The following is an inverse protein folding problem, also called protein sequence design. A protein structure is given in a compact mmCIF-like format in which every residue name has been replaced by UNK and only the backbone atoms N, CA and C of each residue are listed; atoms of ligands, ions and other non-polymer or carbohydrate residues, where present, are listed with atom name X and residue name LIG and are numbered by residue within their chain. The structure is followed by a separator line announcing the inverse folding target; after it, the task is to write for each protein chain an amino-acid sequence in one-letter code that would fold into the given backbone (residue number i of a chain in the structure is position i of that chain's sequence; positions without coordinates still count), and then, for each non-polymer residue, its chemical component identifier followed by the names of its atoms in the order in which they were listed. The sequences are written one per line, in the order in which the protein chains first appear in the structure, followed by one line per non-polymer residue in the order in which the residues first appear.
data_IF_597110685328
#
_entry.id   IF_597110685328
#
_cell.length_a   1.000
_cell.length_b   1.000
_cell.length_c   1.000
_cell.angle_alpha   90.00
_cell.angle_beta   90.00
_cell.angle_gamma   90.00
#
_symmetry.space_group_name_H-M   'P 1'
#
loop_
_entity.id
_entity.type
_entity.pdbx_description
1 polymer ?
#
# COMPACT_ATOMS: atom_id res chain seq x y z
N UNK A 1 42.95 -14.28 -58.87
CA UNK A 1 42.01 -14.84 -58.46
C UNK A 1 41.44 -14.19 -57.14
N UNK A 2 41.09 -13.30 -56.76
CA UNK A 2 40.23 -13.47 -55.09
C UNK A 2 39.40 -14.30 -55.26
N UNK A 3 39.88 -14.85 -54.06
CA UNK A 3 38.41 -15.79 -53.36
C UNK A 3 38.11 -15.39 -52.29
N UNK A 4 36.48 -14.90 -52.31
CA UNK A 4 35.88 -14.33 -51.32
C UNK A 4 35.64 -15.54 -50.04
N UNK A 5 35.80 -15.25 -49.16
CA UNK A 5 35.90 -16.10 -48.10
C UNK A 5 33.84 -15.01 -47.29
N UNK A 6 33.31 -15.94 -47.60
CA UNK A 6 31.66 -15.38 -47.08
C UNK A 6 31.88 -15.65 -45.61
N UNK A 7 31.70 -15.08 -44.35
CA UNK A 7 31.42 -15.25 -43.18
C UNK A 7 30.06 -15.54 -43.12
N UNK A 8 29.53 -16.73 -42.73
CA UNK A 8 28.00 -16.91 -42.44
C UNK A 8 28.34 -16.63 -41.02
N UNK A 9 27.38 -15.75 -40.29
CA UNK A 9 27.12 -14.92 -38.95
C UNK A 9 25.77 -15.95 -38.50
N UNK A 10 25.97 -17.41 -38.37
CA UNK A 10 24.63 -17.85 -37.12
C UNK A 10 24.47 -17.03 -36.27
N UNK A 11 23.42 -16.26 -36.57
CA UNK A 11 22.46 -15.68 -35.34
C UNK A 11 21.99 -16.64 -34.63
N UNK A 12 22.29 -16.87 -33.75
CA UNK A 12 21.47 -17.57 -32.33
C UNK A 12 19.96 -16.44 -32.15
N UNK A 13 18.63 -16.58 -32.54
CA UNK A 13 17.57 -16.27 -31.90
C UNK A 13 17.54 -17.28 -30.62
N UNK A 14 17.64 -16.67 -29.42
CA UNK A 14 17.46 -16.76 -28.36
C UNK A 14 15.96 -16.01 -28.12
N UNK A 15 14.79 -16.96 -28.65
CA UNK A 15 13.68 -17.04 -28.27
C UNK A 15 13.17 -16.68 -26.90
N UNK A 16 12.59 -15.67 -26.10
CA UNK A 16 12.45 -15.50 -24.72
C UNK A 16 11.71 -17.03 -24.58
N UNK A 17 12.19 -17.93 -23.43
CA UNK A 17 11.32 -18.61 -23.27
C UNK A 17 10.14 -18.36 -22.24
N UNK A 18 9.17 -17.96 -23.19
CA UNK A 18 7.82 -18.33 -22.74
C UNK A 18 7.31 -19.08 -22.43
N UNK A 19 7.08 -18.68 -20.68
CA UNK A 19 6.39 -19.81 -19.87
C UNK A 19 5.35 -19.97 -20.12
N UNK A 20 5.21 -21.56 -20.96
CA UNK A 20 3.94 -21.82 -21.54
C UNK A 20 3.19 -21.51 -20.22
N UNK A 21 1.67 -20.90 -19.56
CA UNK A 21 1.17 -20.97 -18.36
C UNK A 21 1.02 -22.29 -18.45
N UNK A 22 1.32 -23.08 -17.33
CA UNK A 22 0.96 -24.32 -16.61
C UNK A 22 -0.70 -24.09 -16.81
N UNK A 23 -1.55 -25.20 -17.22
CA UNK A 23 -2.58 -24.78 -17.27
C UNK A 23 -3.34 -24.53 -15.48
N UNK A 24 -3.47 -23.00 -15.94
CA UNK A 24 -4.15 -22.11 -14.61
C UNK A 24 -5.53 -22.65 -15.00
N UNK A 25 -5.45 -23.74 -13.74
CA UNK A 25 -6.49 -24.00 -12.69
C UNK A 25 -6.97 -22.51 -12.20
N UNK A 26 -7.95 -21.70 -12.85
CA UNK A 26 -8.44 -20.61 -12.27
C UNK A 26 -8.42 -20.32 -11.05
N UNK A 27 -7.71 -19.84 -10.20
CA UNK A 27 -7.31 -19.82 -9.12
C UNK A 27 -9.02 -18.78 -8.66
N UNK A 28 -9.29 -19.55 -7.49
CA UNK A 28 -10.95 -19.07 -7.11
C UNK A 28 -10.30 -17.71 -6.97
N UNK A 29 -11.96 -16.54 -7.24
CA UNK A 29 -11.64 -14.95 -6.94
C UNK A 29 -11.27 -15.02 -5.24
N UNK A 30 -10.77 -13.71 -4.98
CA UNK A 30 -10.37 -13.91 -3.84
C UNK A 30 -10.34 -12.19 -3.35
N UNK A 31 -11.35 -11.51 -4.46
CA UNK A 31 -11.81 -9.94 -3.88
C UNK A 31 -13.08 -10.22 -5.19
N UNK A 32 -13.81 -9.00 -4.10
CA UNK A 32 -14.87 -9.29 -4.86
C UNK A 32 -15.40 -7.55 -5.00
N UNK A 33 -15.75 -6.57 -5.91
CA UNK A 33 -16.43 -5.43 -5.57
C UNK A 33 -18.01 -5.84 -6.07
N UNK A 34 -19.02 -4.91 -5.21
CA UNK A 34 -20.36 -5.16 -5.64
C UNK A 34 -20.90 -3.39 -6.44
N UNK A 35 -21.25 -3.71 -7.49
CA UNK A 35 -21.09 -2.25 -8.47
C UNK A 35 -22.81 -2.33 -8.83
N UNK A 36 -23.98 -2.67 -8.31
CA UNK A 36 -25.40 -2.19 -8.46
C UNK A 36 -25.84 -0.92 -7.04
N UNK A 37 -24.91 -0.70 -5.95
CA UNK A 37 -25.17 0.31 -5.20
C UNK A 37 -24.86 1.67 -5.50
N UNK A 38 -23.47 2.21 -6.68
CA UNK A 38 -22.98 3.65 -6.86
C UNK A 38 -23.36 3.14 -8.18
N UNK A 39 -23.78 4.80 -9.06
CA UNK A 39 -23.11 5.39 -10.46
C UNK A 39 -22.46 4.39 -10.96
N UNK A 40 -22.80 3.72 -12.33
CA UNK A 40 -21.94 3.08 -13.60
C UNK A 40 -20.64 3.32 -13.59
N UNK A 41 -20.88 4.87 -14.13
CA UNK A 41 -19.51 5.19 -14.32
C UNK A 41 -18.46 5.87 -13.08
N UNK A 42 -19.13 5.85 -12.24
CA UNK A 42 -18.00 5.98 -10.99
C UNK A 42 -17.43 4.82 -10.57
N UNK A 43 -18.38 3.50 -10.60
CA UNK A 43 -17.82 2.20 -10.44
C UNK A 43 -16.65 1.88 -11.58
N UNK A 44 -16.79 2.18 -12.60
CA UNK A 44 -15.76 1.93 -13.52
C UNK A 44 -14.76 3.01 -13.54
N UNK A 45 -14.71 4.25 -13.79
CA UNK A 45 -13.53 5.43 -13.72
C UNK A 45 -12.79 5.28 -12.40
N UNK A 46 -13.45 5.15 -11.57
CA UNK A 46 -12.73 5.80 -10.28
C UNK A 46 -12.48 4.32 -9.31
N UNK A 47 -13.08 3.16 -9.71
CA UNK A 47 -12.66 1.86 -9.21
C UNK A 47 -12.19 0.45 -9.59
N UNK A 48 -13.14 0.25 -10.65
CA UNK A 48 -13.02 -0.89 -11.72
C UNK A 48 -11.73 -1.15 -12.64
N UNK A 49 -11.63 0.04 -13.15
CA UNK A 49 -10.63 -0.03 -14.37
C UNK A 49 -9.28 -0.07 -13.45
N UNK A 50 -8.90 0.48 -12.55
CA UNK A 50 -7.81 0.42 -11.93
C UNK A 50 -7.49 -1.25 -10.91
N UNK A 51 -8.60 -1.69 -10.23
CA UNK A 51 -8.46 -2.65 -9.74
C UNK A 51 -8.48 -4.14 -10.78
N UNK A 52 -8.55 -3.72 -12.09
CA UNK A 52 -8.71 -4.96 -12.75
C UNK A 52 -7.16 -4.50 -14.19
N UNK A 53 -6.28 -3.75 -13.91
CA UNK A 53 -5.47 -3.36 -14.41
C UNK A 53 -4.02 -3.71 -13.46
N UNK A 54 -3.31 -4.66 -14.19
CA UNK A 54 -1.92 -5.52 -13.61
C UNK A 54 -1.03 -4.57 -13.52
N UNK A 55 -0.79 -3.39 -14.21
CA UNK A 55 -0.15 -2.57 -14.08
C UNK A 55 -0.21 -1.43 -12.71
N UNK A 56 -1.62 -1.61 -12.05
CA UNK A 56 -1.80 -0.79 -10.97
C UNK A 56 -1.82 -2.00 -9.94
N UNK A 57 -2.82 -2.75 -10.13
CA UNK A 57 -2.92 -4.06 -9.14
C UNK A 57 -2.53 -5.42 -9.43
N UNK A 58 -1.55 -5.49 -9.63
CA UNK A 58 -0.58 -7.02 -10.60
C UNK A 58 -0.76 -8.25 -9.65
N UNK A 59 -1.02 -8.44 -8.40
CA UNK A 59 -1.54 -9.06 -7.37
C UNK A 59 -2.96 -9.53 -7.29
N UNK A 60 -3.88 -8.61 -7.74
CA UNK A 60 -5.52 -8.25 -7.24
C UNK A 60 -5.80 -8.40 -8.47
N UNK A 61 -5.70 -7.72 -9.78
CA UNK A 61 -6.33 -7.75 -10.97
C UNK A 61 -6.66 -9.04 -11.50
N UNK A 62 -5.85 -9.92 -11.23
CA UNK A 62 -6.29 -11.52 -12.03
C UNK A 62 -7.11 -12.55 -11.06
N UNK A 63 -7.60 -11.76 -9.72
CA UNK A 63 -8.23 -12.46 -8.33
C UNK A 63 -9.58 -11.81 -8.64
N UNK A 64 -9.72 -10.56 -8.90
CA UNK A 64 -10.51 -10.09 -8.38
C UNK A 64 -12.31 -9.92 -9.67
N UNK A 65 -13.35 -10.24 -8.44
CA UNK A 65 -14.67 -10.43 -9.62
C UNK A 65 -15.52 -8.90 -9.43
N UNK A 66 -15.97 -8.78 -10.22
CA UNK A 66 -17.03 -7.94 -9.82
C UNK A 66 -18.74 -8.34 -10.40
N UNK A 67 -19.93 -8.25 -9.21
CA UNK A 67 -21.14 -8.78 -9.15
C UNK A 67 -22.08 -7.70 -8.08
N UNK A 68 -23.25 -7.88 -8.83
CA UNK A 68 -24.30 -7.31 -7.92
C UNK A 68 -24.32 -7.47 -6.72
N UNK A 69 -24.41 -6.78 -5.89
CA UNK A 69 -25.29 -7.03 -4.26
C UNK A 69 -26.53 -7.99 -4.27
N UNK A 70 -26.98 -8.48 -4.29
CA UNK A 70 -27.86 -9.32 -4.12
C UNK A 70 -28.36 -10.72 -3.54
N UNK A 71 -29.52 -11.05 -3.31
CA UNK A 71 -29.44 -12.45 -2.90
C UNK A 71 -28.95 -13.48 -3.91
N UNK A 72 -28.78 -13.47 -5.02
CA UNK A 72 -28.75 -14.53 -6.03
C UNK A 72 -27.15 -14.86 -6.15
N UNK A 73 -26.52 -13.40 -5.82
CA UNK A 73 -24.87 -13.32 -5.77
C UNK A 73 -24.25 -14.18 -4.43
N UNK A 74 -24.98 -13.33 -3.59
CA UNK A 74 -24.57 -14.29 -2.19
C UNK A 74 -24.96 -15.37 -1.98
N UNK A 75 -26.12 -16.15 -2.53
CA UNK A 75 -26.07 -17.67 -2.75
C UNK A 75 -24.76 -18.33 -4.11
N UNK A 76 -24.59 -17.82 -4.44
CA UNK A 76 -23.50 -18.10 -6.02
C UNK A 76 -22.00 -18.27 -5.05
N UNK A 77 -21.52 -16.82 -4.40
CA UNK A 77 -20.55 -16.93 -3.78
C UNK A 77 -20.92 -16.77 -1.81
N UNK A 78 -19.83 -17.49 -1.88
CA UNK A 78 -19.76 -17.57 -0.29
C UNK A 78 -18.82 -16.22 0.23
N UNK A 79 -19.03 -15.55 0.95
CA UNK A 79 -18.43 -14.18 1.09
C UNK A 79 -17.11 -14.42 1.92
N UNK A 80 -17.20 -15.03 2.69
CA UNK A 80 -15.76 -15.66 3.82
C UNK A 80 -14.77 -15.98 2.93
N UNK A 81 -14.66 -16.76 1.38
CA UNK A 81 -14.33 -17.49 0.27
C UNK A 81 -13.40 -15.65 0.24
N UNK A 82 -14.02 -14.75 0.19
CA UNK A 82 -12.85 -13.64 -0.39
C UNK A 82 -12.08 -12.95 0.82
N UNK A 83 -11.20 -11.81 0.32
CA UNK A 83 -10.25 -12.01 1.24
C UNK A 83 -10.47 -10.42 1.57
N UNK A 84 -11.13 -9.61 0.52
CA UNK A 84 -11.77 -7.85 0.63
C UNK A 84 -12.96 -8.22 -0.17
N UNK A 85 -14.00 -7.56 0.32
CA UNK A 85 -15.12 -7.23 -0.15
C UNK A 85 -15.23 -5.29 -0.38
N UNK A 86 -15.33 -5.01 -1.53
CA UNK A 86 -15.61 -3.22 -1.88
C UNK A 86 -16.88 -3.58 -2.21
N UNK A 87 -17.90 -2.45 -1.08
CA UNK A 87 -18.47 -1.99 -0.81
C UNK A 87 -18.91 -0.64 -1.33
N UNK A 88 -19.19 -0.28 -2.49
CA UNK A 88 -19.62 1.02 -3.23
C UNK A 88 -21.22 1.61 -2.88
N UNK A 89 -21.28 2.29 -1.92
CA UNK A 89 -22.42 2.96 -1.58
C UNK A 89 -23.32 3.67 -2.05
N UNK A 90 -22.61 4.55 -2.92
CA UNK A 90 -23.05 5.60 -3.10
C UNK A 90 -23.63 7.00 -2.33
N UNK A 91 -24.83 6.95 -2.36
CA UNK A 91 -25.93 8.00 -2.08
C UNK A 91 -26.58 6.87 -0.74
N UNK A 92 -26.65 5.72 -0.82
CA UNK A 92 -27.07 4.68 0.11
C UNK A 92 -26.87 4.70 1.40
N UNK A 93 -27.83 4.11 2.09
CA UNK A 93 -27.44 3.65 3.27
C UNK A 93 -26.53 2.50 3.78
N UNK A 94 -26.45 2.63 4.45
CA UNK A 94 -25.37 1.62 5.27
C UNK A 94 -25.84 0.04 5.11
N UNK A 95 -26.94 0.01 5.78
CA UNK A 95 -27.63 -1.19 6.03
C UNK A 95 -29.09 -0.64 4.77
N UNK A 96 -28.33 -0.37 3.29
CA UNK A 96 -29.15 -1.06 2.17
C UNK A 96 -29.71 -2.09 1.98
N UNK A 97 -30.87 -2.83 1.47
CA UNK A 97 -31.06 -4.07 1.04
C UNK A 97 -31.36 -4.00 -0.55
N UNK A 98 -30.85 -5.45 -0.66
CA UNK A 98 -31.43 -5.70 -1.97
C UNK A 98 -31.90 -7.30 -2.15
N UNK A 99 -33.12 -7.33 -2.24
CA UNK A 99 -33.93 -8.50 -1.98
C UNK A 99 -33.86 -8.88 -0.63
N UNK A 100 -33.85 -9.68 0.49
CA UNK A 100 -33.18 -9.97 1.20
C UNK A 100 -31.95 -9.97 1.83
N UNK A 101 -30.86 -9.49 0.75
CA UNK A 101 -29.56 -9.33 1.20
C UNK A 101 -29.10 -8.05 1.63
N UNK A 102 -28.34 -7.95 2.75
CA UNK A 102 -28.11 -6.96 3.39
C UNK A 102 -26.92 -5.99 3.54
N UNK A 103 -26.56 -4.90 3.54
CA UNK A 103 -24.88 -4.65 3.75
C UNK A 103 -24.21 -4.59 4.35
N UNK A 104 -25.10 -4.70 5.54
CA UNK A 104 -24.39 -4.11 7.14
C UNK A 104 -24.08 -5.64 7.63
N UNK A 105 -25.28 -6.98 7.23
CA UNK A 105 -25.10 -7.95 7.47
C UNK A 105 -24.01 -8.47 6.81
N UNK A 106 -23.77 -8.22 5.27
CA UNK A 106 -22.48 -8.77 4.75
C UNK A 106 -21.20 -8.68 5.25
N UNK A 107 -21.11 -7.39 5.88
CA UNK A 107 -20.13 -6.73 6.20
C UNK A 107 -19.75 -7.42 7.55
N UNK A 108 -20.22 -7.38 8.51
CA UNK A 108 -20.36 -8.14 9.64
C UNK A 108 -19.96 -9.67 9.73
N UNK A 109 -20.65 -10.24 8.74
CA UNK A 109 -20.23 -11.51 7.82
C UNK A 109 -18.50 -11.84 7.48
N UNK A 110 -18.08 -10.92 6.61
CA UNK A 110 -17.09 -11.01 6.59
C UNK A 110 -15.66 -10.58 7.88
N UNK A 111 -16.72 -9.68 8.39
CA UNK A 111 -15.35 -9.22 10.18
C UNK A 111 -15.56 -10.29 10.93
N UNK A 112 -16.77 -10.99 11.08
CA UNK A 112 -16.90 -12.84 11.91
C UNK A 112 -16.04 -13.39 11.42
N UNK A 113 -15.24 -13.53 9.55
CA UNK A 113 -14.61 -14.80 9.37
C UNK A 113 -13.09 -14.07 9.46
N UNK A 114 -12.84 -12.93 9.75
CA UNK A 114 -11.89 -12.23 9.66
C UNK A 114 -11.21 -11.57 8.41
N UNK A 115 -12.17 -11.32 7.67
CA UNK A 115 -12.26 -10.99 6.00
C UNK A 115 -12.59 -9.06 6.20
N UNK A 116 -11.73 -8.78 5.48
CA UNK A 116 -11.57 -7.36 4.68
C UNK A 116 -12.56 -6.52 4.10
N UNK A 117 -12.58 -5.35 4.53
CA UNK A 117 -13.98 -4.98 3.87
C UNK A 117 -13.54 -3.20 3.54
N UNK A 118 -13.75 -2.58 2.03
CA UNK A 118 -13.87 -1.37 1.90
C UNK A 118 -14.98 -0.63 1.85
N UNK A 119 -15.40 0.05 2.57
CA UNK A 119 -16.78 0.30 2.36
C UNK A 119 -16.61 1.86 2.16
N UNK A 120 -17.46 2.34 0.81
CA UNK A 120 -17.52 4.17 0.56
C UNK A 120 -18.87 4.61 0.42
N UNK A 121 -18.91 5.64 1.10
CA UNK A 121 -20.73 5.92 0.82
C UNK A 121 -20.55 7.20 1.18
N UNK A 122 -21.01 8.28 0.70
CA UNK A 122 -21.18 10.00 0.90
C UNK A 122 -22.33 10.56 1.79
N UNK A 123 -23.32 9.55 1.71
CA UNK A 123 -24.63 10.13 2.51
C UNK A 123 -24.94 9.32 3.79
N UNK A 124 -23.79 8.15 4.33
CA UNK A 124 -24.24 7.19 5.19
C UNK A 124 -24.16 7.34 6.49
N UNK A 125 -23.41 8.28 6.83
CA UNK A 125 -23.54 9.30 8.41
C UNK A 125 -24.50 10.17 8.27
N UNK A 126 -24.91 10.60 7.84
CA UNK A 126 -26.17 11.98 7.50
C UNK A 126 -27.19 10.90 7.72
N UNK A 127 -27.49 9.87 6.63
CA UNK A 127 -28.76 8.58 7.38
C UNK A 127 -28.77 8.03 8.07
N UNK A 128 -27.85 7.60 9.09
CA UNK A 128 -27.54 7.16 10.41
C UNK A 128 -27.91 8.08 11.26
N UNK A 129 -26.73 9.39 11.71
CA UNK A 129 -26.58 10.18 12.69
C UNK A 129 -27.79 11.52 12.79
N UNK A 130 -27.49 12.10 11.71
CA UNK A 130 -28.63 13.42 11.48
C UNK A 130 -29.97 13.22 11.26
N UNK A 131 -31.14 14.03 12.06
CA UNK A 131 -32.29 13.61 12.23
C UNK A 131 -32.93 13.82 10.44
N UNK A 132 -32.63 14.90 10.22
CA UNK A 132 -33.00 14.74 8.50
C UNK A 132 -32.59 13.64 7.46
N UNK A 133 -31.51 12.85 7.98
CA UNK A 133 -31.48 11.87 7.38
C UNK A 133 -32.47 10.41 7.35
N UNK A 134 -32.94 10.31 8.43
CA UNK A 134 -34.33 10.04 9.03
C UNK A 134 -33.94 8.40 8.96
N UNK A 135 -32.78 7.56 8.56
CA UNK A 135 -32.74 5.84 8.89
C UNK A 135 -32.47 5.91 10.44
N UNK A 136 -31.74 6.49 10.39
CA UNK A 136 -31.39 6.45 12.32
C UNK A 136 -31.73 5.54 13.07
N UNK A 137 -31.09 4.34 12.74
CA UNK A 137 -30.81 3.04 12.92
C UNK A 137 -30.07 2.67 13.69
N UNK A 138 -30.11 2.68 15.05
CA UNK A 138 -29.47 2.49 16.19
C UNK A 138 -28.22 0.88 15.81
N UNK A 139 -28.72 0.40 14.96
CA UNK A 139 -27.48 -1.05 14.90
C UNK A 139 -26.58 -0.51 13.94
N UNK A 140 -27.01 0.73 12.90
CA UNK A 140 -26.30 1.09 11.77
C UNK A 140 -25.24 2.33 12.63
N UNK A 141 -25.78 2.86 13.54
CA UNK A 141 -24.79 3.95 14.62
C UNK A 141 -24.60 3.08 15.49
N UNK A 142 -24.51 2.31 15.84
CA UNK A 142 -23.57 1.11 16.69
C UNK A 142 -22.43 0.86 15.90
N UNK A 143 -22.83 0.36 14.87
CA UNK A 143 -21.63 -0.04 14.02
C UNK A 143 -20.32 0.86 13.32
N UNK A 144 -20.89 2.29 13.11
CA UNK A 144 -20.35 3.41 12.65
C UNK A 144 -19.53 3.67 14.30
N UNK A 145 -20.35 3.89 14.89
CA UNK A 145 -19.45 4.36 16.26
C UNK A 145 -18.86 3.53 17.30
N UNK A 146 -19.06 2.78 17.47
CA UNK A 146 -18.22 1.42 18.37
C UNK A 146 -17.05 0.57 17.23
N UNK A 147 -17.66 0.00 16.03
CA UNK A 147 -17.06 -0.52 15.42
C UNK A 147 -15.80 0.14 14.53
N UNK A 148 -16.18 1.30 14.07
CA UNK A 148 -15.45 2.06 12.94
C UNK A 148 -15.04 3.00 14.06
N UNK A 149 -15.55 3.60 15.60
CA UNK A 149 -14.70 4.92 16.20
C UNK A 149 -15.27 6.28 15.42
N UNK A 150 -16.21 6.03 14.71
CA UNK A 150 -16.64 7.54 14.04
C UNK A 150 -17.79 8.30 14.76
N UNK A 151 -17.06 9.39 15.02
CA UNK A 151 -18.39 10.48 15.60
C UNK A 151 -18.27 11.72 14.55
N UNK A 152 -20.05 11.22 13.87
CA UNK A 152 -20.49 12.12 12.98
C UNK A 152 -20.58 13.91 13.56
N UNK A 153 -19.76 14.46 12.90
CA UNK A 153 -20.36 16.29 13.30
C UNK A 153 -21.31 16.86 12.40
N UNK A 154 -21.26 16.37 10.99
CA UNK A 154 -21.75 17.58 9.71
C UNK A 154 -21.72 17.56 8.20
N UNK A 155 -22.74 17.49 7.45
CA UNK A 155 -22.54 17.91 6.59
C UNK A 155 -21.64 18.73 6.18
N UNK A 156 -20.20 18.71 5.56
CA UNK A 156 -19.53 19.91 5.18
C UNK A 156 -19.92 20.45 3.78
N UNK A 157 -20.42 21.49 3.73
CA UNK A 157 -21.05 22.11 2.42
C UNK A 157 -20.03 22.62 1.59
N UNK A 158 -19.52 22.18 0.21
CA UNK A 158 -18.46 23.21 -0.42
C UNK A 158 -19.19 23.71 -1.49
N UNK A 159 -20.23 23.93 -1.48
CA UNK A 159 -21.04 24.71 -2.59
C UNK A 159 -21.82 26.27 -1.81
N UNK A 160 -22.30 26.68 -2.59
CA UNK A 160 -23.51 28.04 -2.20
C UNK A 160 -24.34 28.24 -3.20
N UNK A 161 -26.02 27.73 -2.84
CA UNK A 161 -26.86 27.91 -3.75
C UNK A 161 -27.32 29.58 -3.83
N UNK A 162 -27.58 30.25 -4.92
CA UNK A 162 -27.95 31.63 -4.87
C UNK A 162 -29.05 31.75 -6.30
N UNK A 163 -30.27 31.32 -5.54
CA UNK A 163 -31.68 31.43 -6.69
C UNK A 163 -31.26 29.65 -7.26
N UNK A 164 -30.86 29.98 -8.67
CA UNK A 164 -31.12 29.11 -9.61
C UNK A 164 -29.53 28.61 -9.90
N UNK A 165 -28.28 29.61 -9.54
CA UNK A 165 -27.02 29.16 -9.57
C UNK A 165 -26.43 28.59 -8.36
N UNK A 166 -25.22 27.67 -8.63
CA UNK A 166 -24.74 27.15 -7.47
C UNK A 166 -22.93 27.63 -8.12
N UNK A 167 -22.63 28.09 -6.72
CA UNK A 167 -21.48 28.22 -6.50
C UNK A 167 -20.38 27.34 -5.95
N UNK A 168 -19.28 26.58 -6.56
CA UNK A 168 -18.73 25.43 -5.98
C UNK A 168 -17.44 26.43 -5.52
N UNK A 169 -17.12 25.75 -4.13
CA UNK A 169 -16.17 25.97 -3.81
C UNK A 169 -14.76 24.74 -3.70
N UNK A 170 -13.72 25.06 -4.27
CA UNK A 170 -12.77 23.81 -4.14
C UNK A 170 -11.84 23.62 -2.82
N UNK A 171 -11.55 22.67 -2.66
CA UNK A 171 -11.29 21.96 -1.35
C UNK A 171 -10.06 21.01 -1.99
N UNK A 172 -9.67 20.40 -0.37
CA UNK A 172 -8.62 19.08 -0.74
C UNK A 172 -8.88 18.66 0.50
N UNK A 173 -8.43 16.41 -0.28
CA UNK A 173 -8.69 15.73 0.68
C UNK A 173 -6.53 15.46 0.68
N UNK A 174 -6.72 15.31 2.11
CA UNK A 174 -5.18 15.44 2.60
C UNK A 174 -5.03 13.97 3.26
N UNK A 175 -4.00 13.11 3.07
CA UNK A 175 -3.91 11.89 3.82
C UNK A 175 -3.70 12.32 4.93
N UNK A 176 -3.77 11.64 6.11
CA UNK A 176 -3.17 11.83 7.46
C UNK A 176 -1.59 10.88 7.46
N UNK A 177 -0.83 12.28 8.38
CA UNK A 177 1.01 11.89 8.08
C UNK A 177 1.07 10.34 8.95
N UNK A 178 1.92 9.75 8.17
CA UNK A 178 2.17 8.52 8.94
C UNK A 178 1.19 7.64 8.83
N UNK A 179 0.14 7.75 7.99
CA UNK A 179 -0.77 6.49 7.85
C UNK A 179 -0.44 5.95 6.35
N UNK A 180 -0.13 4.68 6.28
CA UNK A 180 -0.20 3.88 5.07
C UNK A 180 -1.05 4.16 4.08
N UNK A 181 -2.53 4.52 4.17
CA UNK A 181 -3.38 4.36 2.95
C UNK A 181 -3.21 6.06 2.95
N UNK A 182 -3.11 7.14 3.51
CA UNK A 182 -3.20 8.33 2.82
C UNK A 182 -2.09 8.90 2.49
N UNK A 183 -0.93 8.64 3.28
CA UNK A 183 0.40 9.02 3.33
C UNK A 183 0.69 10.73 3.18
N UNK A 184 -0.31 11.40 3.62
CA UNK A 184 0.32 12.96 3.42
C UNK A 184 -0.40 13.53 2.13
N UNK A 185 -0.83 12.47 1.52
CA UNK A 185 -1.01 13.09 -0.28
C UNK A 185 -2.52 13.95 -0.32
N UNK A 186 -2.14 14.73 -1.14
CA UNK A 186 -3.27 16.31 -1.17
C UNK A 186 -3.66 15.92 -2.55
N UNK A 187 -5.01 15.49 -2.49
CA UNK A 187 -6.55 15.25 -3.48
C UNK A 187 -6.97 16.28 -3.82
N UNK A 188 -7.31 17.05 -4.94
CA UNK A 188 -7.83 18.19 -5.20
C UNK A 188 -9.50 17.66 -5.63
N UNK A 189 -10.39 18.17 -5.06
CA UNK A 189 -11.69 18.20 -4.97
C UNK A 189 -12.18 19.40 -5.84
N UNK A 190 -13.64 19.36 -6.13
CA UNK A 190 -14.36 20.62 -7.03
C UNK A 190 -13.22 21.82 -7.96
N UNK A 191 -12.48 21.15 -8.47
CA UNK A 191 -10.71 21.60 -9.09
C UNK A 191 -10.70 20.67 -9.82
N UNK A 192 -10.19 21.44 -10.81
CA UNK A 192 -8.90 21.08 -11.86
C UNK A 192 -7.49 21.02 -11.55
N UNK A 193 -7.10 20.58 -11.41
CA UNK A 193 -5.53 20.11 -10.78
C UNK A 193 -4.74 20.06 -12.66
N UNK A 194 -3.42 20.89 -12.30
CA UNK A 194 -3.09 20.56 -13.45
C UNK A 194 -0.97 20.31 -13.27
N UNK A 195 -1.35 19.16 -12.98
CA UNK A 195 0.54 18.42 -12.66
C UNK A 195 1.02 18.60 -13.51
N UNK A 196 0.96 19.48 -14.91
CA UNK A 196 1.53 20.37 -15.60
C UNK A 196 1.22 20.44 -16.81
N UNK A 197 2.19 21.64 -17.96
CA UNK A 197 1.59 22.46 -18.82
C UNK A 197 0.31 21.79 -19.52
N UNK A 198 -0.56 22.41 -19.87
CA UNK A 198 -1.56 21.68 -21.49
C UNK A 198 -2.00 20.64 -20.60
N UNK A 199 -1.89 20.06 -19.51
CA UNK A 199 -3.12 18.76 -18.79
C UNK A 199 -3.90 19.09 -17.51
N UNK A 200 -4.70 19.30 -17.66
CA UNK A 200 -5.58 19.64 -16.76
C UNK A 200 -6.46 17.62 -16.13
N UNK A 201 -6.24 17.74 -15.12
CA UNK A 201 -6.72 16.27 -14.32
C UNK A 201 -8.17 17.31 -13.94
N UNK A 202 -9.45 17.02 -14.17
CA UNK A 202 -10.78 17.21 -13.43
C UNK A 202 -11.09 16.03 -12.66
N UNK A 203 -12.02 15.98 -11.16
CA UNK A 203 -12.96 15.59 -10.82
C UNK A 203 -13.42 15.12 -11.47
N UNK A 204 -14.59 13.49 -11.59
CA UNK A 204 -15.17 13.18 -11.98
C UNK A 204 -17.22 13.40 -11.18
N UNK A 205 -17.02 14.23 -10.67
CA UNK A 205 -18.37 14.49 -9.75
C UNK A 205 -17.50 15.81 -8.75
N UNK A 206 -18.34 16.83 -9.03
CA UNK A 206 -18.70 18.11 -7.92
C UNK A 206 -19.65 17.88 -6.75
N UNK A 207 -19.00 18.15 -5.96
CA UNK A 207 -19.70 17.65 -4.61
C UNK A 207 -20.25 18.93 -4.59
N UNK A 208 -21.74 19.08 -3.70
CA UNK A 208 -22.45 20.35 -3.21
C UNK A 208 -22.15 20.06 -1.66
N UNK A 209 -21.89 19.05 -0.88
CA UNK A 209 -21.48 18.46 0.84
C UNK A 209 -21.33 17.16 0.60
N UNK A 210 -20.66 17.06 1.20
CA UNK A 210 -20.60 15.17 2.01
C UNK A 210 -20.29 15.58 3.76
N UNK A 211 -20.40 14.06 4.01
CA UNK A 211 -20.44 13.78 5.61
C UNK A 211 -18.79 13.92 6.29
N UNK A 212 -18.57 14.46 7.02
CA UNK A 212 -17.35 14.60 8.23
C UNK A 212 -17.56 14.04 9.50
N UNK A 213 -16.32 13.71 9.98
CA UNK A 213 -16.33 13.08 10.81
C UNK A 213 -15.46 13.24 11.75
N UNK A 214 -15.14 12.94 13.00
CA UNK A 214 -13.69 12.88 13.45
C UNK A 214 -13.44 11.14 14.02
N UNK A 215 -12.21 10.66 14.18
CA UNK A 215 -11.79 9.36 15.17
C UNK A 215 -12.47 9.29 16.71
N UNK A 216 -12.77 8.67 17.28
CA UNK A 216 -13.30 8.78 18.74
C UNK A 216 -11.88 8.18 19.55
N UNK A 217 -10.53 7.72 18.89
CA UNK A 217 -9.30 7.21 18.86
C UNK A 217 -8.78 6.82 17.61
N UNK A 218 -7.64 7.94 17.78
CA UNK A 218 -6.85 8.09 16.58
C UNK A 218 -5.82 7.20 16.72
N UNK A 219 -5.11 6.33 17.73
CA UNK A 219 -4.36 5.13 18.15
C UNK A 219 -5.31 3.86 17.23
N UNK A 220 -6.37 3.64 18.00
CA UNK A 220 -7.47 2.41 17.51
C UNK A 220 -8.18 2.59 16.02
N UNK A 221 -8.25 3.70 15.95
CA UNK A 221 -8.85 4.09 14.55
C UNK A 221 -8.60 5.06 13.55
N UNK A 222 -7.33 4.51 13.71
CA UNK A 222 -6.57 6.00 12.64
C UNK A 222 -7.48 6.42 11.34
N UNK A 223 -7.40 7.93 11.48
CA UNK A 223 -7.17 8.84 10.20
C UNK A 223 -7.08 8.48 9.13
N UNK A 224 -7.60 8.28 7.83
CA UNK A 224 -6.97 7.92 6.85
C UNK A 224 -6.69 9.35 5.96
N UNK A 225 -7.95 10.34 5.96
CA UNK A 225 -7.57 11.13 5.14
C UNK A 225 -8.79 12.10 5.80
N UNK A 226 -8.14 13.46 5.98
CA UNK A 226 -8.43 14.52 6.36
C UNK A 226 -9.37 15.57 5.28
N UNK A 227 -10.69 16.28 5.39
CA UNK A 227 -10.41 17.53 4.65
C UNK A 227 -10.14 18.61 5.05
N UNK A 228 -10.14 19.64 4.11
CA UNK A 228 -8.93 20.78 3.76
C UNK A 228 -9.56 22.17 2.86
N UNK A 229 -10.33 23.51 3.88
CA UNK A 229 -10.85 24.16 2.69
C UNK A 229 -9.93 24.74 1.83
N UNK A 230 -8.95 25.45 2.63
CA UNK A 230 -7.77 26.64 1.86
C UNK A 230 -6.36 26.73 3.54
N UNK A 231 -5.81 27.30 2.72
CA UNK A 231 -5.05 27.57 3.98
C UNK A 231 -3.92 26.48 4.20
N UNK A 232 -4.17 25.37 4.35
CA UNK A 232 -3.74 24.04 5.07
C UNK A 232 -3.65 24.34 6.26
N UNK A 233 -4.57 24.93 6.96
CA UNK A 233 -5.25 25.12 8.21
C UNK A 233 -5.98 23.55 8.46
N UNK A 234 -4.70 22.70 9.56
CA UNK A 234 -5.62 21.19 9.61
C UNK A 234 -6.57 20.97 10.79
N UNK A 235 -7.58 21.75 10.34
CA UNK A 235 -8.60 21.02 11.51
C UNK A 235 -8.31 19.50 11.63
N UNK A 236 -7.83 19.13 12.71
CA UNK A 236 -7.27 18.49 13.18
C UNK A 236 -8.49 16.81 13.25
N UNK A 237 -9.86 17.42 13.32
CA UNK A 237 -10.97 16.44 13.92
C UNK A 237 -11.53 16.43 12.59
N UNK A 238 -11.36 17.13 11.39
CA UNK A 238 -12.48 17.00 10.29
C UNK A 238 -12.13 15.93 9.03
N UNK A 239 -12.32 14.57 9.34
CA UNK A 239 -11.87 13.49 8.43
C UNK A 239 -13.00 12.88 7.64
N UNK A 240 -12.43 12.49 6.71
CA UNK A 240 -13.32 11.66 5.27
C UNK A 240 -13.18 10.40 4.87
N UNK A 241 -11.94 9.85 5.84
CA UNK A 241 -11.71 8.52 5.47
C UNK A 241 -10.89 7.95 6.94
N UNK A 242 -11.25 6.54 7.57
CA UNK A 242 -10.81 5.74 8.71
C UNK A 242 -10.68 4.43 8.73
N UNK A 243 -9.36 4.00 9.36
CA UNK A 243 -9.44 2.93 9.16
C UNK A 243 -9.45 2.35 10.71
N UNK A 244 -9.24 0.68 10.39
CA UNK A 244 -9.27 0.25 11.85
C UNK A 244 -9.01 -1.30 11.65
N UNK A 245 -8.71 -2.21 12.91
CA UNK A 245 -8.27 -3.80 13.18
C UNK A 245 -9.68 -3.91 14.08
N UNK A 246 -9.93 -5.46 13.42
CA UNK A 246 -10.93 -5.93 14.59
C UNK A 246 -10.60 -7.66 14.54
N UNK A 247 -10.20 -8.07 15.62
CA UNK A 247 -9.40 -9.01 15.08
C UNK A 247 -8.33 -9.41 14.52
N UNK A 248 -8.43 -10.56 13.34
CA UNK A 248 -7.51 -10.54 12.39
C UNK A 248 -8.33 -9.65 10.61
N UNK A 249 -9.55 -9.09 11.08
CA UNK A 249 -9.98 -8.53 9.83
C UNK A 249 -9.34 -6.60 9.85
N UNK A 250 -9.70 -6.23 9.10
CA UNK A 250 -9.12 -4.85 8.80
C UNK A 250 -10.53 -4.53 7.52
N UNK A 251 -10.84 -2.68 8.04
CA UNK A 251 -11.82 -2.24 7.17
C UNK A 251 -10.91 -0.94 7.07
N UNK A 252 -11.53 -0.69 5.84
CA UNK A 252 -11.74 1.14 5.61
C UNK A 252 -12.76 1.67 5.33
N UNK A 253 -13.32 2.65 5.78
CA UNK A 253 -14.29 3.85 5.43
C UNK A 253 -13.83 5.17 4.70
N UNK A 254 -14.33 4.77 4.21
CA UNK A 254 -14.89 6.49 3.51
C UNK A 254 -16.46 7.19 3.30
N UNK A 255 -16.31 8.38 3.52
CA UNK A 255 -17.29 9.54 4.03
C UNK A 255 -17.72 10.20 2.08
N UNK A 256 -16.65 9.89 1.08
CA UNK A 256 -16.39 10.68 -0.24
C UNK A 256 -16.18 9.60 -0.89
N UNK A 257 -16.74 9.58 -2.07
CA UNK A 257 -16.35 8.52 -3.34
C UNK A 257 -15.34 9.21 -3.93
N UNK A 258 -14.12 8.58 -4.30
CA UNK A 258 -13.00 8.52 -4.86
C UNK A 258 -13.15 9.44 -6.73
N UNK A 259 -14.20 9.36 -6.74
CA UNK A 259 -14.73 10.49 -7.80
C UNK A 259 -14.89 11.90 -7.47
N UNK A 260 -14.26 11.93 -6.11
CA UNK A 260 -14.36 13.27 -6.08
C UNK A 260 -12.87 13.95 -6.28
N UNK A 261 -12.19 12.88 -6.51
CA UNK A 261 -10.44 13.52 -7.10
C UNK A 261 -9.84 13.83 -8.37
N UNK A 262 -9.32 15.27 -8.38
CA UNK A 262 -8.94 15.35 -9.42
C UNK A 262 -7.62 14.13 -10.26
N UNK A 263 -8.63 13.81 -11.04
CA UNK A 263 -7.26 12.87 -12.13
C UNK A 263 -7.46 10.63 -11.59
N UNK A 264 -6.58 10.55 -12.67
CA UNK A 264 -6.96 9.35 -12.25
C UNK A 264 -5.54 8.26 -11.88
N UNK A 265 -4.56 9.03 -11.52
CA UNK A 265 -3.33 9.37 -10.59
C UNK A 265 -3.87 8.69 -9.16
N UNK A 266 -4.57 10.05 -8.45
CA UNK A 266 -4.75 9.87 -7.19
C UNK A 266 -5.96 9.06 -6.83
N UNK A 267 -6.53 8.78 -7.66
CA UNK A 267 -7.76 7.66 -7.63
C UNK A 267 -7.33 6.27 -7.73
N UNK A 268 -6.53 5.70 -8.43
CA UNK A 268 -5.75 4.81 -8.64
C UNK A 268 -5.18 4.43 -7.50
N UNK A 269 -3.92 5.48 -6.71
CA UNK A 269 -3.05 5.15 -6.11
C UNK A 269 -3.72 5.39 -4.67
N UNK A 270 -4.56 5.96 -4.09
CA UNK A 270 -5.60 5.65 -3.29
C UNK A 270 -6.61 4.72 -3.21
N UNK A 271 -7.02 3.91 -4.10
CA UNK A 271 -7.59 2.64 -3.91
C UNK A 271 -6.54 1.37 -3.75
N UNK A 272 -5.22 1.73 -4.38
CA UNK A 272 -4.45 0.94 -4.48
C UNK A 272 -3.92 0.96 -2.65
N UNK A 273 -3.59 2.08 -2.13
CA UNK A 273 -2.80 1.78 -0.96
C UNK A 273 -3.99 1.33 0.40
N UNK A 274 -5.74 1.36 0.13
CA UNK A 274 -6.86 0.57 0.69
C UNK A 274 -6.16 -0.44 0.30
N UNK A 275 -6.59 -0.90 -0.71
CA UNK A 275 -6.42 -2.67 -0.79
C UNK A 275 -5.24 -3.27 -0.46
N UNK A 276 -3.77 -2.26 -0.64
CA UNK A 276 -2.83 -3.13 -0.06
C UNK A 276 -2.55 -3.21 1.65
N UNK A 277 -2.95 -2.18 2.09
CA UNK A 277 -2.91 -2.43 3.74
C UNK A 277 -4.46 -3.43 4.40
N UNK A 278 -5.46 -3.05 3.52
CA UNK A 278 -6.50 -4.03 3.68
C UNK A 278 -6.30 -5.35 3.65
N UNK A 279 -5.09 -6.25 2.76
CA UNK A 279 -4.78 -7.13 2.28
C UNK A 279 -3.33 -7.48 2.83
N UNK A 280 -2.56 -6.36 4.01
CA UNK A 280 -2.00 -6.79 4.50
C UNK A 280 -1.69 -7.63 5.57
N UNK A 281 -3.03 -7.86 6.04
CA UNK A 281 -3.07 -9.27 7.16
C UNK A 281 -3.36 -10.40 6.39
N UNK A 282 -3.31 -10.91 5.24
CA UNK A 282 -3.42 -12.01 4.20
C UNK A 282 -1.39 -12.04 3.79
N UNK A 283 -1.31 -13.48 4.48
CA UNK A 283 -0.72 -14.10 4.11
C UNK A 283 -0.23 -14.17 2.24
N UNK A 284 0.87 -13.50 1.57
CA UNK A 284 0.96 -13.64 0.10
C UNK A 284 0.46 -15.52 -0.11
N UNK A 285 0.31 -15.53 -1.45
CA UNK A 285 0.01 -17.03 -1.71
C UNK A 285 1.16 -17.89 -2.36
N UNK A 286 2.26 -17.11 -2.44
CA UNK A 286 3.65 -17.47 -2.47
C UNK A 286 4.50 -17.60 -1.27
N UNK A 287 6.04 -18.04 -1.17
CA UNK A 287 6.75 -18.27 -0.31
C UNK A 287 7.35 -16.58 -0.40
N UNK A 288 7.26 -15.96 0.80
CA UNK A 288 7.63 -14.76 1.27
C UNK A 288 8.23 -14.83 2.87
N UNK A 289 8.96 -13.66 2.73
CA UNK A 289 9.65 -13.31 4.13
C UNK A 289 9.55 -11.85 4.11
N UNK A 290 9.89 -11.82 5.74
CA UNK A 290 10.01 -10.44 6.40
C UNK A 290 11.22 -10.57 7.25
N UNK A 291 12.29 -9.59 7.26
CA UNK A 291 13.62 -9.89 7.56
C UNK A 291 13.60 -8.49 9.01
N UNK A 292 13.88 -8.65 9.77
CA UNK A 292 13.75 -7.77 11.49
C UNK A 292 15.28 -8.06 12.23
N UNK A 293 16.16 -6.72 12.72
CA UNK A 293 15.98 -5.54 11.71
C UNK A 293 16.14 -5.68 10.16
N UNK A 294 15.74 -4.89 9.49
CA UNK A 294 15.79 -4.31 7.87
C UNK A 294 16.96 -3.83 7.90
N UNK A 295 17.42 -3.35 8.76
CA UNK A 295 19.18 -2.91 8.68
C UNK A 295 19.69 -3.11 9.90
N UNK A 296 21.28 -3.95 9.62
CA UNK A 296 21.69 -3.87 10.90
C UNK A 296 22.75 -2.88 10.96
N UNK A 297 22.48 -2.07 12.35
CA UNK A 297 23.67 -0.95 12.48
C UNK A 297 24.24 -1.56 13.86
N UNK A 298 25.38 -1.38 13.57
CA UNK A 298 26.21 -1.86 15.05
C UNK A 298 26.34 -0.34 15.97
N UNK A 299 25.89 0.53 15.78
CA UNK A 299 26.97 2.20 16.06
C UNK A 299 28.10 2.17 16.07
N UNK A 300 28.49 2.24 17.03
CA UNK A 300 29.98 2.35 17.70
C UNK A 300 30.97 1.50 18.23
N UNK A 301 31.72 0.80 17.41
CA UNK A 301 32.41 -0.02 18.08
C UNK A 301 34.02 0.48 18.36
N UNK A 302 35.11 0.00 19.00
CA UNK A 302 36.29 0.22 19.17
C UNK A 302 37.03 -0.66 18.43
N UNK A 303 37.89 0.07 18.05
CA UNK A 303 38.92 -0.87 17.08
C UNK A 303 39.55 -2.23 17.64
N UNK A 304 39.38 -3.60 17.69
CA UNK A 304 39.95 -4.78 17.77
C UNK A 304 38.76 -5.12 18.83
N UNK A 305 37.69 -4.47 19.22
CA UNK A 305 36.22 -4.94 19.61
C UNK A 305 35.10 -5.35 18.51
N UNK A 306 34.32 -6.42 19.70
CA UNK A 306 33.33 -6.91 18.84
C UNK A 306 32.07 -6.33 19.29
N UNK A 307 31.43 -6.15 18.57
CA UNK A 307 29.57 -6.38 18.85
C UNK A 307 28.45 -6.99 17.83
N UNK A 308 27.39 -7.78 18.11
CA UNK A 308 27.01 -8.65 17.90
C UNK A 308 25.55 -8.53 17.77
N UNK A 309 24.64 -8.16 16.62
CA UNK A 309 23.10 -8.08 16.37
C UNK A 309 22.67 -9.15 16.14
N UNK A 310 21.71 -9.86 16.30
CA UNK A 310 20.94 -10.81 15.85
C UNK A 310 19.87 -10.34 14.84
N UNK A 311 19.94 -11.06 13.59
CA UNK A 311 18.64 -10.66 12.61
C UNK A 311 17.63 -11.95 12.70
N UNK A 312 16.68 -11.54 12.33
CA UNK A 312 15.55 -12.51 12.10
C UNK A 312 14.82 -12.97 10.70
N UNK A 313 14.95 -13.96 10.43
CA UNK A 313 14.27 -14.01 8.95
C UNK A 313 12.52 -15.07 9.77
N UNK A 314 11.73 -14.62 9.38
CA UNK A 314 10.45 -15.00 9.52
C UNK A 314 9.41 -15.37 7.94
N UNK A 315 9.14 -16.52 8.22
CA UNK A 315 8.60 -16.56 6.70
C UNK A 315 6.99 -16.49 6.63
N UNK A 316 6.50 -15.65 6.08
CA UNK A 316 4.95 -15.20 6.28
C UNK A 316 4.10 -15.10 5.30
N UNK A 317 4.41 -16.31 3.76
CA UNK A 317 3.89 -17.00 2.86
C UNK A 317 3.24 -18.29 2.79
N UNK A 318 2.12 -18.50 2.36
CA UNK A 318 1.24 -19.53 2.13
C UNK A 318 1.81 -20.46 2.05
N UNK A 319 3.10 -20.56 1.28
CA UNK A 319 3.94 -21.61 0.73
C UNK A 319 4.90 -21.63 1.68
N UNK A 320 5.95 -22.71 1.65
CA UNK A 320 7.17 -22.99 2.53
C UNK A 320 8.02 -21.78 1.91
N UNK A 321 9.09 -21.62 2.27
CA UNK A 321 9.90 -20.62 2.24
C UNK A 321 11.27 -21.37 2.17
N UNK A 322 12.27 -21.83 1.28
CA UNK A 322 13.08 -22.28 0.88
C UNK A 322 14.16 -21.34 0.88
N UNK A 323 15.36 -21.47 2.07
CA UNK A 323 16.70 -19.90 2.11
C UNK A 323 17.53 -20.92 1.66
N UNK A 324 18.48 -20.96 0.34
CA UNK A 324 19.53 -21.36 0.08
C UNK A 324 20.41 -21.07 0.31
N UNK A 325 20.78 -19.64 0.74
CA UNK A 325 22.51 -19.28 0.82
C UNK A 325 22.02 -18.04 1.56
N UNK A 326 22.85 -18.06 2.78
CA UNK A 326 22.82 -16.48 3.82
C UNK A 326 24.47 -16.59 3.81
N UNK A 327 25.08 -15.59 2.72
CA UNK A 327 26.27 -14.81 3.18
C UNK A 327 27.00 -13.73 2.63
N UNK A 328 27.85 -13.11 3.19
CA UNK A 328 28.14 -11.55 2.68
C UNK A 328 28.63 -11.54 1.13
N UNK A 329 27.91 -10.05 0.37
CA UNK A 329 27.98 -10.06 -0.59
C UNK A 329 28.82 -8.76 -0.71
N UNK A 330 28.86 -7.78 0.20
CA UNK A 330 29.76 -7.34 0.36
C UNK A 330 30.18 -7.31 1.72
N UNK A 331 31.77 -7.17 1.93
CA UNK A 331 32.15 -6.69 3.14
C UNK A 331 33.66 -6.60 3.30
N UNK A 332 33.88 -5.22 3.27
CA UNK A 332 34.95 -4.69 2.85
C UNK A 332 35.64 -4.83 5.18
N UNK A 333 37.31 -5.70 4.63
CA UNK A 333 37.98 -5.34 5.46
C UNK A 333 38.03 -7.03 6.03
N UNK A 334 36.44 -7.70 5.64
CA UNK A 334 36.31 -8.75 6.17
C UNK A 334 35.90 -8.67 8.38
N UNK A 335 35.68 -7.12 8.02
CA UNK A 335 35.04 -6.91 9.44
C UNK A 335 33.57 -7.19 10.36
N UNK A 336 32.90 -7.58 8.92
CA UNK A 336 31.48 -8.78 9.51
C UNK A 336 31.10 -9.85 9.61
N UNK A 337 31.09 -10.81 10.23
CA UNK A 337 31.08 -12.24 10.46
C UNK A 337 29.50 -13.06 10.74
N UNK A 338 29.31 -14.06 10.06
CA UNK A 338 28.15 -14.84 10.49
C UNK A 338 28.77 -15.18 11.54
N UNK A 339 28.09 -15.01 12.28
CA UNK A 339 28.82 -16.01 13.69
C UNK A 339 27.84 -17.24 13.85
N UNK A 340 26.43 -17.05 13.63
CA UNK A 340 25.54 -18.20 13.49
C UNK A 340 24.65 -18.01 12.88
N UNK A 341 23.75 -19.03 12.36
CA UNK A 341 22.79 -19.02 11.30
C UNK A 341 22.97 -18.73 9.32
N UNK A 342 24.56 -18.93 9.47
CA UNK A 342 25.07 -19.10 7.58
C UNK A 342 24.32 -20.18 7.06
N UNK A 343 24.08 -19.90 6.31
CA UNK A 343 23.34 -21.38 4.86
C UNK A 343 23.67 -21.29 4.16
N UNK A 344 24.85 -22.65 4.26
CA UNK A 344 25.00 -23.23 3.14
C UNK A 344 24.46 -24.62 2.40
N UNK A 345 23.31 -24.92 2.85
CA UNK A 345 22.45 -26.09 2.60
C UNK A 345 21.17 -25.62 2.70
N UNK A 346 20.42 -25.68 1.96
CA UNK A 346 19.57 -25.59 1.85
C UNK A 346 18.56 -25.94 3.40
N UNK A 347 17.52 -24.82 3.79
CA UNK A 347 16.88 -24.93 4.69
C UNK A 347 15.56 -24.55 4.36
N UNK A 348 14.04 -25.26 4.74
CA UNK A 348 12.86 -24.81 5.01
C UNK A 348 12.05 -24.67 6.16
N UNK A 349 11.33 -23.30 5.90
CA UNK A 349 10.62 -22.67 6.84
C UNK A 349 9.15 -22.69 6.71
N UNK A 350 8.38 -23.32 7.05
CA UNK A 350 7.08 -22.98 7.19
C UNK A 350 6.57 -22.23 7.50
N UNK A 351 5.24 -21.33 7.18
CA UNK A 351 4.43 -20.13 7.84
C UNK A 351 4.74 -20.01 8.99
N UNK A 352 5.02 -18.59 9.63
CA UNK A 352 5.19 -18.31 10.98
C UNK A 352 6.83 -18.76 11.61
N UNK A 353 7.51 -20.06 11.33
CA UNK A 353 8.55 -20.32 11.69
C UNK A 353 9.87 -19.25 11.00
N UNK A 354 10.92 -19.11 11.66
CA UNK A 354 11.98 -17.94 11.81
C UNK A 354 13.44 -19.45 11.34
N UNK A 355 14.39 -18.04 10.86
CA UNK A 355 15.72 -18.37 11.25
C UNK A 355 16.51 -17.51 11.55
N UNK A 356 17.45 -17.69 12.27
CA UNK A 356 18.24 -16.34 13.11
C UNK A 356 19.52 -16.79 12.57
N UNK A 357 19.56 -15.31 12.67
CA UNK A 357 21.57 -14.84 11.89
C UNK A 357 21.95 -14.10 12.87
N UNK A 358 22.98 -14.71 13.06
CA UNK A 358 23.80 -13.45 14.36
C UNK A 358 25.10 -12.94 13.35
N UNK A 359 25.37 -11.56 13.46
CA UNK A 359 26.35 -10.75 12.87
C UNK A 359 27.18 -10.24 13.78
N UNK A 360 28.51 -10.23 13.58
CA UNK A 360 29.62 -9.97 14.40
C UNK A 360 30.09 -9.23 13.50
N UNK A 361 30.31 -7.86 14.36
CA UNK A 361 31.21 -6.51 13.55
C UNK A 361 32.14 -6.10 14.81
N UNK A 362 33.41 -6.15 14.06
CA UNK A 362 34.96 -6.10 14.55
C UNK A 362 35.65 -5.35 13.76
N UNK A 363 35.18 -3.88 13.79
CA UNK A 363 36.77 -2.62 13.29
C UNK A 363 37.91 -3.20 12.98
N UNK A 364 38.24 -2.53 12.03
CA UNK A 364 39.79 -2.82 12.13
C UNK A 364 40.73 -1.17 12.42
N UNK A 365 39.79 -0.21 12.48
CA UNK A 365 40.67 1.08 11.96
C UNK A 365 39.30 2.07 12.20
N UNK A 366 39.39 3.53 12.69
CA UNK A 366 38.57 4.43 12.98
C UNK A 366 38.08 5.10 12.00
N UNK A 367 37.14 4.51 11.30
CA UNK A 367 36.35 4.28 10.30
C UNK A 367 35.07 4.16 9.96
N UNK A 368 34.01 4.59 8.94
CA UNK A 368 32.69 4.02 8.89
C UNK A 368 32.55 2.56 8.01
N UNK A 369 32.28 1.41 8.23
CA UNK A 369 32.27 0.39 7.24
C UNK A 369 31.18 0.34 7.22
N UNK A 370 30.63 -0.22 5.74
CA UNK A 370 29.05 -0.50 5.38
C UNK A 370 29.93 -1.43 4.16
N UNK A 371 28.71 -3.05 4.30
CA UNK A 371 28.70 -3.98 3.97
C UNK A 371 26.91 -4.46 3.89
N UNK A 372 27.10 -5.62 2.65
CA UNK A 372 25.70 -5.55 1.97
C UNK A 372 25.42 -7.54 2.33
N UNK A 373 24.55 -7.82 2.86
CA UNK A 373 24.03 -9.21 3.47
C UNK A 373 23.46 -9.93 2.78
N UNK A 374 23.58 -11.07 1.81
CA UNK A 374 22.63 -11.64 0.79
C UNK A 374 22.21 -12.24 1.24
N UNK A 375 21.23 -12.70 0.66
CA UNK A 375 19.69 -13.67 1.70
C UNK A 375 18.99 -14.32 0.07
N UNK A 376 19.69 -15.49 -0.44
CA UNK A 376 19.26 -16.17 -1.58
C UNK A 376 17.52 -17.34 -1.11
N UNK A 377 17.06 -16.57 -2.03
CA UNK A 377 15.26 -17.85 -1.57
C UNK A 377 14.13 -18.37 -2.22
N UNK A 378 13.49 -19.19 -2.89
CA UNK A 378 12.35 -19.11 -3.38
C UNK A 378 11.41 -18.13 -3.05
N UNK A 379 11.52 -17.14 -2.75
CA UNK A 379 10.70 -16.02 -2.41
C UNK A 379 10.02 -15.70 -3.60
N UNK A 380 8.97 -15.41 -3.77
CA UNK A 380 7.72 -15.05 -5.16
C UNK A 380 8.07 -13.89 -6.47
N UNK A 381 8.95 -13.05 -5.45
CA UNK A 381 9.18 -11.50 -5.79
C UNK A 381 10.90 -11.21 -6.04
N UNK A 382 11.74 -11.99 -5.76
CA UNK A 382 13.20 -11.63 -5.04
C UNK A 382 13.56 -13.19 -4.91
N UNK A 383 14.73 -13.66 -5.75
CA UNK A 383 15.19 -14.58 -5.41
C UNK A 383 16.66 -14.42 -4.56
N UNK A 384 17.12 -12.90 -4.81
CA UNK A 384 18.02 -12.35 -3.55
C UNK A 384 17.25 -11.43 -3.06
N UNK A 385 17.77 -11.52 -1.54
CA UNK A 385 17.42 -9.84 -1.02
C UNK A 385 18.89 -9.53 -0.34
N UNK A 386 18.74 -7.93 -0.51
CA UNK A 386 20.82 -7.68 0.56
C UNK A 386 19.94 -6.54 1.24
N UNK A 387 20.68 -7.44 2.58
CA UNK A 387 20.25 -6.53 4.30
C UNK A 387 21.66 -5.46 3.95
N UNK A 388 21.69 -4.18 4.14
CA UNK A 388 22.35 -3.71 4.72
C UNK A 388 22.82 -3.84 6.14
N UNK A 389 24.67 -3.53 5.97
CA UNK A 389 24.91 -4.13 7.58
C UNK A 389 26.07 -2.63 7.91
N UNK A 390 26.21 -2.30 8.46
CA UNK A 390 26.99 -0.90 8.96
C UNK A 390 27.54 -0.75 10.54
N UNK A 391 28.45 0.08 10.52
CA UNK A 391 29.22 0.36 11.77
C UNK A 391 29.97 1.22 11.85
N UNK A 392 30.67 2.22 12.85
CA UNK A 392 31.91 2.93 13.27
C UNK A 392 32.89 2.24 14.37
N UNK A 393 33.94 2.25 13.23
CA UNK A 393 35.01 1.99 14.59
C UNK A 393 35.48 2.48 15.58
N UNK A 394 34.76 2.97 16.78
CA UNK A 394 35.01 3.96 17.71
C UNK A 394 33.93 5.35 17.91
N UNK A 395 34.19 6.60 18.31
CA UNK A 395 33.74 7.71 18.44
C UNK A 395 33.48 8.25 16.77
N UNK A 396 31.45 8.72 16.59
CA UNK A 396 31.47 9.87 15.80
C UNK A 396 32.12 10.84 15.61
N UNK A 397 33.45 11.58 16.35
CA UNK A 397 34.64 12.41 15.66
C UNK A 397 35.11 12.15 14.33
N UNK A 398 35.37 10.24 14.14
CA UNK A 398 35.98 9.98 13.16
C UNK A 398 34.94 9.60 11.84
N UNK A 399 34.39 11.14 10.67
CA UNK A 399 33.76 10.64 9.70
C UNK A 399 34.60 10.59 8.94
N UNK A 400 34.62 9.57 8.56
CA UNK A 400 35.38 8.99 7.56
C UNK A 400 34.71 9.87 6.03
N UNK A 401 34.64 9.64 4.82
CA UNK A 401 33.74 10.57 4.17
C UNK A 401 32.50 9.85 4.04
N UNK A 402 31.44 10.97 4.11
CA UNK A 402 29.98 10.19 4.41
C UNK A 402 29.28 10.79 3.07
N UNK A 403 28.94 9.70 2.49
CA UNK A 403 28.18 10.66 1.61
C UNK A 403 26.71 10.48 1.49
N UNK A 404 26.22 11.22 1.36
CA UNK A 404 24.28 11.99 1.42
C UNK A 404 24.00 12.24 -0.08
N UNK A 405 22.89 11.92 -0.28
CA UNK A 405 22.18 12.29 -1.51
C UNK A 405 20.78 13.14 -1.09
N UNK A 406 20.63 13.57 -2.78
CA UNK A 406 19.21 14.44 -2.01
C UNK A 406 18.29 13.59 -2.36
N UNK A 407 18.07 12.35 -2.54
CA UNK A 407 17.68 11.34 -2.34
C UNK A 407 17.25 10.65 -0.80
N UNK A 408 16.12 10.57 -0.17
CA UNK A 408 15.61 10.08 1.10
C UNK A 408 15.58 9.06 0.67
N UNK A 409 16.39 8.12 1.81
CA UNK A 409 16.57 6.57 2.03
C UNK A 409 16.98 5.79 1.15
N UNK A 410 18.34 6.40 0.46
CA UNK A 410 19.03 5.94 -0.80
C UNK A 410 18.04 5.38 -1.73
N UNK A 411 16.72 5.72 -1.83
CA UNK A 411 16.19 5.37 -3.18
C UNK A 411 15.88 6.43 -4.24
N UNK A 412 16.29 5.71 -5.50
CA UNK A 412 16.03 6.35 -6.81
C UNK A 412 15.11 5.90 -7.20
N UNK A 413 13.56 6.68 -7.67
CA UNK A 413 12.66 6.60 -8.51
C UNK A 413 12.13 7.20 -9.15
N UNK A 414 12.48 6.77 -10.89
CA UNK A 414 12.35 7.24 -12.00
C UNK A 414 10.63 7.72 -12.37
N UNK A 415 10.04 6.89 -11.37
CA UNK A 415 8.80 6.87 -11.91
C UNK A 415 8.55 6.60 -13.35
N UNK A 416 6.91 6.38 -14.01
CA UNK A 416 6.87 5.80 -15.18
C UNK A 416 7.45 6.96 -16.48
N UNK A 417 8.05 6.09 -17.13
CA UNK A 417 8.97 7.03 -18.18
C UNK A 417 8.09 6.75 -19.49
N UNK A 418 7.62 7.78 -20.32
CA UNK A 418 6.86 7.36 -21.84
C UNK A 418 7.74 6.84 -22.85
N UNK A 419 7.96 6.28 -23.41
CA UNK A 419 8.63 5.60 -24.66
C UNK A 419 8.13 7.02 -25.67
N UNK A 420 8.88 7.56 -26.40
CA UNK A 420 10.49 7.70 -26.29
C UNK A 420 11.51 8.48 -25.57
N UNK A 421 10.79 9.32 -24.95
CA UNK A 421 11.21 10.22 -23.75
C UNK A 421 12.35 10.02 -23.05
N UNK A 422 13.20 10.66 -22.92
CA UNK A 422 14.49 10.00 -21.02
C UNK A 422 13.72 11.10 -20.30
N UNK A 423 14.25 10.93 -18.96
CA UNK A 423 14.04 11.69 -17.42
C UNK A 423 15.00 11.54 -17.25
N UNK A 424 15.89 13.10 -17.11
CA UNK A 424 17.25 13.12 -15.81
C UNK A 424 16.83 13.17 -14.70
N UNK A 425 17.28 13.33 -13.82
CA UNK A 425 17.77 13.26 -12.63
C UNK A 425 18.83 13.72 -12.26
N UNK A 426 18.81 15.08 -11.56
CA UNK A 426 20.49 15.30 -10.55
C UNK A 426 20.33 14.32 -9.69
N UNK A 427 21.70 13.96 -9.54
CA UNK A 427 21.91 12.93 -8.42
C UNK A 427 23.33 13.65 -7.95
N UNK A 428 22.45 14.32 -6.40
CA UNK A 428 23.72 14.95 -5.96
C UNK A 428 24.39 14.39 -4.70
N UNK A 429 25.80 14.32 -4.88
CA UNK A 429 26.04 13.29 -3.77
C UNK A 429 27.43 14.65 -2.90
N UNK A 430 27.66 14.38 -1.53
CA UNK A 430 27.34 15.04 -0.94
C UNK A 430 27.99 14.51 0.03
N UNK A 431 29.75 14.44 0.39
CA UNK A 431 30.26 14.43 1.23
C UNK A 431 29.90 15.16 2.95
N UNK A 432 29.21 14.56 3.90
CA UNK A 432 29.22 14.95 4.65
C UNK A 432 29.77 14.59 5.97
N UNK A 433 31.47 13.71 5.69
CA UNK A 433 32.02 13.24 6.58
C UNK A 433 32.70 14.01 7.11
N UNK A 434 34.02 14.05 7.70
CA UNK A 434 34.88 14.93 8.50
C UNK A 434 36.48 14.60 7.09
N UNK A 435 36.56 13.59 6.49
CA UNK A 435 37.41 13.43 5.61
C UNK A 435 37.14 13.35 4.34
N UNK A 436 37.93 14.05 2.91
CA UNK A 436 37.52 14.33 1.60
C UNK A 436 36.97 13.22 1.03
#
# INVERSE_FOLDING_TARGET
MKRIFIFLVLIFFIAPLSRQPSAVFAEQPKYILFDNLENKNFVDSAYWNYLIDPQYMPEIAPYVIRKPFNDVTLQQYKLTDFDVAIFLLGDNRLNTRVGNASVLNAIRQMIAAGKNCLIIGRNVLYYAFNPAGGDLNPEVQKFLSDTLGIEYLTRMKVSRQTGNQIEYWSFNVRGAFGDPVGQSIIKWCNIGYTPQPGVTWWPLAIYLEFDVFKSKDPVKYPPVDHFIRTNNDYPDDTIVGIRTEIGTARLCFWSIGFEAFAGDIPRAYQLLRAINWLKGNIAPDGATYDVDPIIVDFGEVEPGKSDTIEMKIISTGKLDLVLEEIDFWENPDDVFEIISGKITNPITLKRGQSHSVKIRFTPKEKIGYKGSLSIKSNALYQEYRYIEVWGYGGGIQAKGPILTTNFPENLIDFGKVKKPTSKIIELVLKNIGDQT
#
